data_IF_079046781033
#
_entry.id   IF_079046781033
#
_cell.length_a   1.000
_cell.length_b   1.000
_cell.length_c   1.000
_cell.angle_alpha   90.00
_cell.angle_beta   90.00
_cell.angle_gamma   90.00
#
_symmetry.space_group_name_H-M   'P 1'
#
loop_
_entity.id
_entity.type
_entity.pdbx_description
1 polymer ?
#
# COMPACT_ATOMS: atom_id res chain seq x y z
N UNK A 1 -4.90 16.17 18.99
CA UNK A 1 -3.72 16.28 18.29
C UNK A 1 -4.79 15.44 16.91
N UNK A 2 -4.83 15.58 15.82
CA UNK A 2 -5.80 14.54 14.46
C UNK A 2 -4.41 14.00 14.01
N UNK A 3 -4.30 12.63 13.76
CA UNK A 3 -3.21 12.16 13.38
C UNK A 3 -4.13 12.01 12.07
N UNK A 4 -3.67 12.56 10.70
CA UNK A 4 -4.29 12.14 9.01
C UNK A 4 -3.35 10.99 8.78
N UNK A 5 -3.95 10.08 9.46
CA UNK A 5 -2.91 8.57 9.34
C UNK A 5 -3.00 8.38 8.06
N UNK A 6 -3.75 9.14 6.49
CA UNK A 6 -4.13 8.79 5.21
C UNK A 6 -2.50 9.40 4.81
N UNK A 7 -2.05 10.95 5.29
CA UNK A 7 -0.83 11.58 5.34
C UNK A 7 0.52 10.67 5.52
N UNK A 8 0.41 10.27 7.13
CA UNK A 8 1.16 9.61 7.56
C UNK A 8 1.33 8.49 6.76
N UNK A 9 0.56 7.66 6.37
CA UNK A 9 1.15 6.61 5.54
C UNK A 9 2.00 7.06 4.05
N UNK A 10 1.52 7.95 3.50
CA UNK A 10 1.48 8.13 2.32
C UNK A 10 3.26 8.58 2.36
N UNK A 11 3.70 9.78 3.25
CA UNK A 11 4.97 9.73 3.88
C UNK A 11 5.51 8.51 4.20
N UNK A 12 5.42 7.96 4.89
CA UNK A 12 6.20 6.53 4.81
C UNK A 12 6.46 5.74 3.36
N UNK A 13 5.58 5.82 2.69
CA UNK A 13 5.67 5.26 1.44
C UNK A 13 6.29 5.69 -0.04
N UNK A 14 6.08 6.78 -0.23
CA UNK A 14 5.96 7.80 -1.36
C UNK A 14 7.46 7.86 -1.74
N UNK A 15 8.34 7.48 -0.90
CA UNK A 15 9.79 7.12 -2.26
C UNK A 15 10.29 5.68 -2.07
N UNK A 16 8.97 4.83 -1.91
CA UNK A 16 9.42 3.37 -1.59
C UNK A 16 9.65 3.21 -3.36
N UNK A 17 10.57 1.93 -3.26
CA UNK A 17 10.74 1.11 -4.20
C UNK A 17 9.76 0.16 -4.28
N UNK A 18 9.85 -0.57 -5.46
CA UNK A 18 8.64 -1.67 -5.55
C UNK A 18 8.70 -2.84 -4.85
N UNK A 19 10.49 -3.09 -4.72
CA UNK A 19 10.43 -4.14 -3.35
C UNK A 19 10.44 -3.70 -1.85
N UNK A 20 10.14 -2.40 -1.46
CA UNK A 20 9.81 -1.90 -0.42
C UNK A 20 8.16 -1.79 -0.22
N UNK A 21 7.62 -1.73 -1.53
CA UNK A 21 6.31 -1.43 -1.40
C UNK A 21 5.91 -3.08 -1.39
N UNK A 22 6.42 -3.74 -2.16
CA UNK A 22 5.68 -5.03 -1.75
C UNK A 22 6.30 -6.09 -0.10
N UNK A 23 7.19 -5.65 0.01
CA UNK A 23 7.49 -5.63 1.79
C UNK A 23 6.34 -5.32 2.49
N UNK A 24 6.30 -3.78 2.36
CA UNK A 24 4.78 -3.14 2.76
C UNK A 24 3.90 -4.03 3.07
N UNK A 25 3.12 -4.37 2.16
CA UNK A 25 1.97 -4.90 1.94
C UNK A 25 2.54 -6.00 2.35
N UNK A 26 2.86 -6.92 2.23
CA UNK A 26 3.23 -8.66 2.82
C UNK A 26 3.03 -7.85 4.47
N UNK A 27 3.99 -7.26 5.03
CA UNK A 27 3.93 -7.21 6.02
C UNK A 27 2.66 -6.44 7.27
N UNK A 28 2.01 -5.49 6.05
CA UNK A 28 0.42 -4.87 7.01
C UNK A 28 -0.71 -6.74 6.79
N UNK A 29 -0.32 -7.34 5.87
CA UNK A 29 -1.32 -8.70 5.89
C UNK A 29 -0.68 -9.36 7.14
N UNK A 30 0.08 -9.64 6.75
CA UNK A 30 1.10 -10.70 8.09
C UNK A 30 0.55 -10.72 9.44
N UNK A 31 0.72 -9.18 10.01
CA UNK A 31 0.56 -8.04 11.03
C UNK A 31 -1.04 -8.95 11.68
N UNK A 32 -2.25 -8.91 10.74
CA UNK A 32 -3.19 -9.09 10.64
C UNK A 32 -4.19 -8.62 12.04
N UNK A 33 -3.79 -7.06 12.50
CA UNK A 33 -3.96 -6.51 13.09
C UNK A 33 -5.32 -5.42 12.57
N UNK A 34 -6.53 -5.99 13.05
CA UNK A 34 -7.93 -5.78 12.53
C UNK A 34 -8.38 -3.82 12.70
N UNK A 35 -6.97 -3.56 13.52
CA UNK A 35 -6.78 -2.02 13.92
C UNK A 35 -6.12 -1.05 12.95
N UNK A 36 -5.21 -1.99 12.16
CA UNK A 36 -4.34 -1.02 11.33
C UNK A 36 -4.87 -1.16 9.80
N UNK A 37 -5.41 -2.27 9.32
CA UNK A 37 -6.51 -2.99 8.56
C UNK A 37 -8.09 -2.77 8.31
N UNK A 38 -8.17 -1.40 7.90
CA UNK A 38 -9.43 -0.98 7.61
C UNK A 38 -10.60 -1.91 6.87
N UNK A 39 -11.40 -2.02 6.01
CA UNK A 39 -12.01 -2.86 5.46
C UNK A 39 -11.88 -2.84 3.94
N UNK A 40 -11.08 -1.64 3.31
CA UNK A 40 -10.45 -1.61 2.07
C UNK A 40 -9.17 -2.37 1.85
N UNK A 41 -8.47 -2.36 2.99
CA UNK A 41 -7.06 -3.32 3.33
C UNK A 41 -7.29 -4.91 3.19
N UNK A 42 -8.86 -5.22 3.77
CA UNK A 42 -9.14 -6.79 3.70
C UNK A 42 -9.80 -7.16 2.68
N UNK A 43 -10.18 -6.05 2.02
CA UNK A 43 -10.57 -6.09 0.38
C UNK A 43 -9.41 -6.54 -0.81
N UNK A 44 -8.27 -5.46 -0.11
CA UNK A 44 -7.39 -5.66 -1.11
C UNK A 44 -5.88 -6.75 -0.54
N UNK A 45 -6.15 -7.51 0.69
CA UNK A 45 -5.67 -8.52 1.31
C UNK A 45 -5.86 -9.75 0.48
N UNK A 46 -7.40 -10.14 -0.11
CA UNK A 46 -7.80 -11.19 -0.41
C UNK A 46 -7.57 -11.56 -1.90
N UNK A 47 -7.12 -10.01 -2.69
CA UNK A 47 -7.17 -9.86 -3.52
C UNK A 47 -5.79 -10.51 -4.34
N UNK A 48 -4.73 -10.05 -3.25
CA UNK A 48 -3.49 -10.11 -3.28
C UNK A 48 -3.19 -11.51 -2.83
N UNK A 49 -4.00 -11.93 -1.89
CA UNK A 49 -3.33 -13.63 -1.63
C UNK A 49 -4.07 -14.67 -2.42
N UNK A 50 -5.02 -14.18 -3.33
CA UNK A 50 -5.13 -14.79 -4.59
C UNK A 50 -4.61 -14.78 -6.00
N UNK A 51 -3.85 -13.70 -5.92
CA UNK A 51 -2.95 -13.07 -7.02
C UNK A 51 -1.94 -13.50 -7.26
N UNK A 52 -1.63 -14.11 -8.47
CA UNK A 52 -0.47 -14.88 -9.00
C UNK A 52 0.89 -13.39 -8.94
N UNK A 53 2.14 -13.91 -9.60
CA UNK A 53 3.20 -13.20 -9.46
C UNK A 53 3.01 -12.19 -10.53
N UNK A 54 2.39 -12.18 -11.16
CA UNK A 54 2.68 -11.11 -12.31
C UNK A 54 1.58 -10.34 -11.99
N UNK A 55 0.32 -10.56 -11.40
CA UNK A 55 -0.71 -9.67 -11.07
C UNK A 55 -0.44 -9.08 -9.76
N UNK A 56 0.23 -9.47 -9.03
CA UNK A 56 0.95 -8.53 -7.69
C UNK A 56 2.16 -7.81 -7.95
N UNK A 57 2.90 -7.68 -9.38
CA UNK A 57 3.67 -7.10 -10.01
C UNK A 57 3.05 -5.74 -10.67
N UNK A 58 1.92 -6.19 -11.27
CA UNK A 58 0.81 -5.04 -12.07
C UNK A 58 0.30 -4.28 -10.96
N UNK A 59 0.03 -4.89 -9.65
CA UNK A 59 -0.67 -3.64 -8.67
C UNK A 59 0.40 -3.07 -7.91
N UNK A 60 1.64 -3.56 -7.63
CA UNK A 60 3.04 -2.63 -7.17
C UNK A 60 2.94 -1.35 -8.37
N UNK A 61 3.14 -2.07 -9.25
CA UNK A 61 3.24 -0.74 -10.65
C UNK A 61 2.56 -0.07 -11.04
N UNK A 62 0.79 -0.41 -10.48
CA UNK A 62 -0.24 0.69 -10.50
C UNK A 62 0.01 1.66 -9.35
N UNK A 63 -0.05 0.75 -7.65
CA UNK A 63 0.55 1.77 -6.58
C UNK A 63 1.36 2.43 -6.82
N UNK A 64 2.90 2.08 -7.51
CA UNK A 64 4.30 3.30 -7.85
C UNK A 64 3.70 4.45 -8.26
N UNK A 65 2.70 4.34 -9.33
CA UNK A 65 2.43 5.12 -10.32
C UNK A 65 1.19 6.21 -9.56
N UNK A 66 0.57 5.84 -8.80
CA UNK A 66 -0.58 6.51 -7.92
C UNK A 66 0.06 7.26 -7.08
N UNK A 67 1.19 6.84 -6.53
CA UNK A 67 2.19 7.88 -5.54
C UNK A 67 2.85 9.00 -6.14
N UNK A 68 3.61 8.42 -7.19
CA UNK A 68 4.35 9.74 -7.80
C UNK A 68 3.21 10.51 -8.17
N UNK A 69 1.64 10.03 -9.12
CA UNK A 69 0.99 11.27 -9.00
C UNK A 69 0.43 11.67 -7.98
N UNK A 70 -0.06 11.50 -7.20
CA UNK A 70 -0.44 11.64 -5.85
C UNK A 70 1.15 13.05 -5.73
N UNK A 71 2.17 12.58 -5.23
CA UNK A 71 3.37 13.24 -4.91
C UNK A 71 3.80 14.76 -5.80
N UNK A 72 3.40 14.53 -6.93
CA UNK A 72 3.10 15.80 -7.87
C UNK A 72 1.77 16.78 -7.87
N UNK A 73 0.71 16.52 -7.15
CA UNK A 73 -0.43 16.69 -6.80
C UNK A 73 -0.14 17.43 -5.08
N UNK A 74 0.96 17.68 -4.53
CA UNK A 74 0.96 17.54 -3.74
C UNK A 74 2.07 18.98 -3.10
N UNK A 75 2.76 18.32 -4.17
CA UNK A 75 4.44 19.10 -4.66
C UNK A 75 4.31 20.49 -4.86
#
# INVERSE_FOLDING_TARGET
MNIDIRKAIFHNIKDNSPDELEATIVDAISVGEEKVLPGLGYLFELIWKQSDDEVRLQMIDALRRALENEKNMIG
#
